data_IF_207148009390
#
_entry.id   IF_207148009390
#
_cell.length_a   1.000
_cell.length_b   1.000
_cell.length_c   1.000
_cell.angle_alpha   90.00
_cell.angle_beta   90.00
_cell.angle_gamma   90.00
#
_symmetry.space_group_name_H-M   'P 1'
#
loop_
_entity.id
_entity.type
_entity.pdbx_description
1 polymer ?
#
# COMPACT_ATOMS: atom_id res chain seq x y z
N UNK A 1 17.39 49.80 31.48
CA UNK A 1 15.99 49.32 30.76
C UNK A 1 16.53 49.01 29.35
N UNK A 2 16.73 47.39 29.14
CA UNK A 2 17.29 46.86 27.86
C UNK A 2 15.90 46.78 26.67
N UNK A 3 15.94 47.24 26.08
CA UNK A 3 14.32 46.92 24.92
C UNK A 3 14.91 45.45 24.25
N UNK A 4 13.72 44.66 24.08
CA UNK A 4 13.84 43.09 23.67
C UNK A 4 14.56 43.21 22.21
N UNK A 5 15.42 42.32 22.18
CA UNK A 5 15.74 42.27 21.05
C UNK A 5 14.66 41.45 19.70
N UNK A 6 14.87 42.09 19.24
CA UNK A 6 13.90 41.71 17.59
C UNK A 6 14.34 40.45 16.67
N UNK A 7 15.28 39.86 17.44
CA UNK A 7 15.93 38.74 16.75
C UNK A 7 15.62 37.60 16.50
N UNK A 8 13.96 37.13 16.77
CA UNK A 8 13.50 35.32 17.54
C UNK A 8 12.17 35.79 16.44
N UNK A 9 11.93 36.74 16.23
CA UNK A 9 10.65 36.75 14.57
C UNK A 9 10.85 36.23 13.51
N UNK A 10 11.86 36.29 12.96
CA UNK A 10 12.40 35.55 11.89
C UNK A 10 12.59 33.98 11.51
N UNK A 11 13.32 33.57 12.58
CA UNK A 11 13.53 32.05 12.94
C UNK A 11 12.02 31.54 12.78
N UNK A 12 11.04 31.88 13.85
CA UNK A 12 9.80 31.54 13.99
C UNK A 12 8.88 30.73 12.56
N UNK A 13 8.75 32.07 11.71
CA UNK A 13 8.37 32.08 10.79
C UNK A 13 8.97 31.04 9.53
N UNK A 14 10.62 31.01 9.63
CA UNK A 14 11.03 30.46 9.29
C UNK A 14 10.58 28.60 8.79
N UNK A 15 10.83 28.36 10.20
CA UNK A 15 10.12 26.97 11.36
C UNK A 15 9.08 26.71 10.43
N UNK A 16 7.78 27.97 10.55
CA UNK A 16 6.26 27.54 10.18
C UNK A 16 6.53 27.39 8.65
N UNK A 17 7.26 28.09 8.23
CA UNK A 17 7.25 27.71 6.47
C UNK A 17 8.26 26.43 5.90
N UNK A 18 8.71 25.54 6.65
CA UNK A 18 9.45 24.53 6.72
C UNK A 18 8.47 23.34 6.63
N UNK A 19 7.56 23.77 8.00
CA UNK A 19 6.65 22.65 8.22
C UNK A 19 5.17 22.45 7.06
N UNK A 20 5.18 23.77 6.21
CA UNK A 20 4.08 23.95 5.56
C UNK A 20 4.66 23.10 4.22
N UNK A 21 5.79 22.67 4.05
CA UNK A 21 6.41 22.81 2.67
C UNK A 21 7.18 20.69 3.29
N UNK A 22 5.98 21.07 4.54
CA UNK A 22 6.64 19.30 4.65
C UNK A 22 5.09 18.39 4.87
N UNK A 23 3.76 18.98 4.29
CA UNK A 23 2.59 18.65 3.75
C UNK A 23 2.96 18.13 2.54
N UNK A 24 3.89 17.26 2.90
CA UNK A 24 4.49 16.18 1.10
C UNK A 24 3.10 15.49 0.81
N UNK A 25 3.17 15.68 -0.45
CA UNK A 25 2.44 15.28 -1.33
C UNK A 25 1.99 13.87 -0.87
N UNK A 26 1.26 13.00 -0.42
CA UNK A 26 1.24 11.46 -0.13
C UNK A 26 1.72 11.45 -1.40
N UNK A 27 2.57 10.09 -1.87
CA UNK A 27 2.66 9.81 -3.47
C UNK A 27 1.03 9.17 -3.29
N UNK A 28 0.91 9.54 -4.36
CA UNK A 28 -0.34 9.16 -5.01
C UNK A 28 0.52 7.54 -5.56
N UNK A 29 -0.03 7.14 -4.85
CA UNK A 29 0.57 5.60 -5.30
C UNK A 29 0.30 5.59 -6.63
N UNK A 30 1.19 5.92 -7.38
CA UNK A 30 1.29 5.49 -8.66
C UNK A 30 0.60 4.46 -9.78
N UNK A 31 -0.68 4.12 -9.83
CA UNK A 31 -1.04 3.17 -9.93
C UNK A 31 -0.33 1.90 -10.74
N UNK A 32 0.45 0.71 -10.27
CA UNK A 32 1.21 0.03 -10.97
C UNK A 32 0.31 -1.09 -11.79
N UNK A 33 0.87 -1.83 -12.63
CA UNK A 33 0.21 -2.94 -12.76
C UNK A 33 1.04 -4.55 -12.53
N UNK A 34 2.02 -3.81 -11.69
CA UNK A 34 3.31 -4.93 -11.45
C UNK A 34 3.38 -4.93 -10.02
N UNK A 35 3.35 -5.85 -9.57
CA UNK A 35 3.79 -5.90 -7.98
C UNK A 35 5.20 -7.30 -7.93
N UNK A 36 6.57 -7.00 -7.81
CA UNK A 36 7.61 -7.33 -7.20
C UNK A 36 7.81 -8.15 -6.22
N UNK A 37 8.31 -9.28 -5.96
CA UNK A 37 8.72 -9.92 -4.73
C UNK A 37 9.21 -8.89 -3.90
N UNK A 38 9.06 -9.28 -2.57
CA UNK A 38 9.30 -7.87 -1.30
C UNK A 38 8.84 -6.38 -1.64
N UNK A 39 8.17 -6.51 -2.66
CA UNK A 39 6.87 -5.48 -2.64
C UNK A 39 5.45 -6.25 -1.71
N UNK A 40 4.56 -4.99 -1.40
CA UNK A 40 3.11 -4.95 -0.31
C UNK A 40 2.61 -4.06 -1.23
N UNK A 41 1.38 -4.85 -1.37
CA UNK A 41 0.10 -4.18 -1.70
C UNK A 41 -0.41 -4.08 -0.65
N UNK A 42 -0.67 -2.82 0.55
CA UNK A 42 -0.77 -2.43 1.78
C UNK A 42 -2.73 -2.53 1.28
N UNK A 43 -3.19 -2.20 2.84
CA UNK A 43 -4.54 -1.72 2.77
C UNK A 43 -4.84 -0.39 1.95
N UNK A 44 -6.04 -0.57 1.18
CA UNK A 44 -6.20 0.53 0.74
C UNK A 44 -5.49 0.83 -0.90
N UNK A 45 -4.60 -0.28 -1.18
CA UNK A 45 -3.17 0.23 -2.13
C UNK A 45 -3.95 -0.89 -3.40
N UNK A 46 -3.46 -0.51 -4.45
CA UNK A 46 -4.17 -1.33 -5.79
C UNK A 46 -3.06 -1.58 -6.82
N UNK A 47 -3.21 -2.08 -7.90
CA UNK A 47 -2.44 -2.80 -8.66
C UNK A 47 -3.82 -2.16 -10.27
N UNK A 48 -3.20 -1.55 -11.01
CA UNK A 48 -4.19 -1.43 -12.25
C UNK A 48 -3.50 -1.60 -13.48
N UNK A 49 -4.52 -1.83 -14.54
CA UNK A 49 -4.18 -1.97 -16.10
C UNK A 49 -5.86 -1.47 -16.63
N UNK A 50 -5.82 -0.55 -17.79
CA UNK A 50 -7.21 -0.12 -18.03
C UNK A 50 -8.15 -0.02 -16.93
N UNK A 51 -8.77 -0.81 -17.13
CA UNK A 51 -10.16 -1.02 -16.45
C UNK A 51 -10.16 -2.48 -15.13
N UNK A 52 -9.63 -2.92 -15.16
CA UNK A 52 -8.63 -4.23 -14.39
C UNK A 52 -8.11 -3.32 -12.83
N UNK A 53 -8.78 -3.71 -11.87
CA UNK A 53 -8.43 -2.93 -10.29
C UNK A 53 -8.01 -4.11 -9.76
N UNK A 54 -6.81 -4.37 -9.20
CA UNK A 54 -6.53 -5.65 -7.81
C UNK A 54 -6.39 -4.93 -6.77
N UNK A 55 -7.71 -4.65 -5.86
CA UNK A 55 -7.30 -3.86 -4.48
C UNK A 55 -7.68 -4.92 -3.52
N UNK A 56 -6.42 -4.48 -2.69
CA UNK A 56 -6.37 -4.68 -1.28
C UNK A 56 -7.78 -4.22 -0.27
N UNK A 57 -8.76 -4.53 0.14
CA UNK A 57 -9.22 -3.71 0.80
C UNK A 57 -9.49 -3.74 2.41
N UNK A 58 -9.93 -2.79 3.18
CA UNK A 58 -9.99 -2.69 4.42
C UNK A 58 -10.09 -3.67 5.02
N UNK A 59 -11.36 -4.29 4.70
CA UNK A 59 -11.51 -5.52 5.34
C UNK A 59 -10.89 -6.70 4.76
N UNK A 60 -9.55 -6.59 4.69
CA UNK A 60 -8.83 -7.85 4.77
C UNK A 60 -9.12 -8.39 3.24
N UNK A 61 -10.18 -8.27 2.66
CA UNK A 61 -10.20 -8.84 1.16
C UNK A 61 -9.11 -8.62 -0.14
N UNK A 62 -8.75 -9.36 -0.93
CA UNK A 62 -8.43 -8.85 -1.54
C UNK A 62 -8.97 -9.32 -2.77
N UNK A 63 -9.52 -8.68 -3.86
CA UNK A 63 -10.50 -8.33 -4.85
C UNK A 63 -10.18 -7.59 -6.27
N UNK A 64 -10.44 -8.48 -7.07
CA UNK A 64 -9.42 -8.14 -8.75
C UNK A 64 -11.60 -7.14 -9.00
N UNK A 65 -11.36 -6.24 -9.87
CA UNK A 65 -12.33 -6.01 -10.40
C UNK A 65 -11.76 -5.43 -12.19
N UNK A 66 -13.04 -5.34 -12.64
CA UNK A 66 -13.36 -4.93 -13.99
C UNK A 66 -14.51 -3.78 -13.80
N UNK A 67 -13.81 -2.13 -13.91
CA UNK A 67 -14.67 -1.42 -13.60
C UNK A 67 -15.79 -1.70 -12.32
N UNK A 68 -17.22 -1.74 -12.76
CA UNK A 68 -17.27 -2.08 -11.22
C UNK A 68 -18.11 -3.43 -10.74
N UNK A 69 -17.56 -4.13 -11.77
CA UNK A 69 -17.92 -5.40 -11.69
C UNK A 69 -16.69 -6.47 -11.07
N UNK A 70 -17.06 -7.05 -9.76
CA UNK A 70 -15.74 -8.44 -9.54
C UNK A 70 -16.09 -9.44 -9.88
N UNK A 71 -15.04 -9.24 -10.36
CA UNK A 71 -14.02 -10.63 -11.19
C UNK A 71 -14.00 -11.88 -10.34
N UNK A 72 -13.40 -11.79 -9.14
CA UNK A 72 -12.67 -12.48 -8.38
C UNK A 72 -12.26 -12.03 -6.69
N UNK A 73 -12.49 -12.91 -6.03
CA UNK A 73 -11.82 -12.15 -4.65
C UNK A 73 -11.42 -13.57 -3.72
N UNK A 74 -10.76 -13.40 -2.67
CA UNK A 74 -10.24 -14.26 -1.54
C UNK A 74 -11.16 -14.80 -0.52
N UNK A 75 -12.05 -14.32 -0.37
CA UNK A 75 -13.21 -14.11 0.24
C UNK A 75 -12.71 -13.83 1.77
N UNK A 76 -11.39 -13.31 2.15
CA UNK A 76 -11.40 -13.23 3.77
C UNK A 76 -12.10 -12.02 4.01
N UNK A 77 -12.92 -11.22 4.13
CA UNK A 77 -13.13 -10.23 4.53
C UNK A 77 -13.34 -10.61 5.73
N UNK A 78 -12.63 -10.00 7.03
CA UNK A 78 -13.23 -9.84 8.35
C UNK A 78 -12.43 -10.64 9.66
N UNK A 79 -10.97 -11.94 8.20
CA UNK A 79 -10.69 -12.53 8.80
C UNK A 79 -9.24 -12.19 9.43
N UNK A 80 -8.79 -10.96 9.33
CA UNK A 80 -7.87 -9.48 9.88
C UNK A 80 -7.64 -8.28 10.14
N UNK A 81 -7.35 -7.73 9.91
CA UNK A 81 -6.59 -6.09 10.02
C UNK A 81 -5.44 -5.65 9.67
N UNK A 82 -5.72 -4.34 8.94
CA UNK A 82 -4.70 -3.76 8.10
C UNK A 82 -3.78 -4.75 7.68
N UNK A 83 -4.78 -5.40 6.60
CA UNK A 83 -4.05 -6.60 6.11
C UNK A 83 -3.44 -5.68 4.66
N UNK A 84 -1.86 -6.67 4.18
CA UNK A 84 -1.50 -6.56 3.22
C UNK A 84 -0.97 -7.85 2.40
N UNK A 85 -1.30 -7.76 1.06
CA UNK A 85 -1.14 -8.65 -0.31
C UNK A 85 0.48 -8.39 0.13
N UNK A 86 1.67 -9.63 -0.28
CA UNK A 86 2.97 -9.66 -0.83
C UNK A 86 3.02 -11.27 -1.36
N UNK A 87 4.14 -10.86 -2.24
CA UNK A 87 5.18 -11.82 -3.16
C UNK A 87 6.02 -12.35 -2.55
N UNK A 88 5.52 -13.71 -2.17
CA UNK A 88 7.05 -14.37 -2.22
C UNK A 88 8.06 -14.74 -2.74
N UNK A 89 9.62 -15.58 -2.30
CA UNK A 89 10.39 -16.09 -2.85
C UNK A 89 10.09 -17.21 -3.61
N UNK A 90 9.05 -17.97 -3.23
CA UNK A 90 8.75 -19.30 -3.95
C UNK A 90 7.33 -18.56 -4.65
N UNK A 91 6.73 -18.30 -5.20
CA UNK A 91 6.28 -17.69 -6.41
C UNK A 91 4.40 -17.70 -6.00
N UNK A 92 4.33 -17.70 -4.67
CA UNK A 92 3.09 -17.53 -3.77
C UNK A 92 2.85 -16.19 -3.25
N UNK A 93 1.34 -16.01 -3.56
CA UNK A 93 0.58 -14.91 -2.96
C UNK A 93 0.51 -15.02 -1.91
N UNK A 94 0.56 -13.86 -0.80
CA UNK A 94 0.46 -14.34 0.83
C UNK A 94 -0.37 -12.39 1.47
N UNK A 95 -1.42 -12.71 1.77
CA UNK A 95 -2.40 -11.99 2.48
C UNK A 95 -1.94 -12.29 3.80
N UNK A 96 -1.37 -11.36 4.40
CA UNK A 96 -0.90 -11.38 6.49
C UNK A 96 -1.64 -10.31 6.67
N UNK A 97 -1.83 -10.65 8.16
CA UNK A 97 -2.67 -9.49 9.03
C UNK A 97 -1.38 -8.88 9.72
N UNK A 98 -1.90 -7.38 9.74
CA UNK A 98 -1.35 -6.89 11.12
C UNK A 98 0.23 -7.51 12.20
N UNK A 99 -0.50 -8.01 12.30
CA UNK A 99 0.60 -9.54 13.41
C UNK A 99 1.30 -10.36 12.56
N UNK A 100 1.38 -10.16 11.64
CA UNK A 100 2.14 -11.13 10.58
C UNK A 100 1.34 -12.46 10.17
N UNK A 101 0.42 -13.10 11.00
CA UNK A 101 -0.10 -14.36 10.34
C UNK A 101 -1.16 -14.11 9.07
N UNK A 102 -0.84 -15.49 8.73
CA UNK A 102 -1.12 -15.58 7.03
C UNK A 102 -2.67 -15.75 6.95
N UNK A 103 -3.19 -14.76 6.64
CA UNK A 103 -4.67 -15.47 6.17
C UNK A 103 -5.35 -15.90 5.17
N UNK A 104 -4.77 -15.96 4.13
CA UNK A 104 -4.57 -16.50 2.76
C UNK A 104 -3.21 -17.19 2.16
N UNK A 105 -3.44 -17.97 1.41
CA UNK A 105 -2.44 -18.32 0.22
C UNK A 105 -3.04 -18.81 -1.02
N UNK A 106 -2.26 -18.43 -1.74
CA UNK A 106 -2.59 -18.74 -3.32
C UNK A 106 -1.89 -20.61 -3.39
N UNK A 107 -2.42 -21.60 -3.79
CA UNK A 107 -2.32 -22.45 -4.22
C UNK A 107 -0.92 -22.82 -5.23
N UNK A 108 -0.28 -21.68 -5.44
CA UNK A 108 0.41 -21.85 -6.74
C UNK A 108 2.13 -22.31 -5.98
N UNK A 109 2.38 -23.77 -6.20
CA UNK A 109 3.65 -23.72 -6.03
C UNK A 109 4.73 -23.85 -7.70
N UNK A 110 5.14 -22.88 -7.99
CA UNK A 110 6.03 -23.11 -8.95
C UNK A 110 7.44 -22.38 -8.53
N UNK A 111 8.38 -23.50 -9.10
CA UNK A 111 9.93 -23.24 -8.91
C UNK A 111 10.71 -21.96 -9.64
N UNK A 112 10.42 -21.03 -10.22
CA UNK A 112 11.07 -20.61 -11.27
C UNK A 112 11.41 -18.49 -10.53
N UNK A 113 12.83 -18.08 -11.30
CA UNK A 113 13.56 -17.25 -10.24
C UNK A 113 13.00 -15.93 -10.57
N UNK A 114 11.81 -15.33 -11.01
CA UNK A 114 11.35 -14.25 -11.20
C UNK A 114 9.91 -14.14 -10.90
N UNK A 115 9.38 -13.62 -10.00
CA UNK A 115 8.22 -13.61 -8.69
C UNK A 115 7.03 -12.53 -8.91
N UNK A 116 6.75 -11.70 -10.28
CA UNK A 116 5.93 -10.47 -9.77
C UNK A 116 4.57 -11.07 -10.08
N UNK A 117 3.66 -10.30 -9.63
CA UNK A 117 2.04 -10.48 -10.50
C UNK A 117 2.03 -9.17 -11.28
N UNK A 118 2.15 -9.27 -12.01
CA UNK A 118 0.71 -8.66 -13.80
C UNK A 118 -0.35 -8.66 -13.17
N UNK A 119 -1.14 -7.78 -13.59
CA UNK A 119 -2.46 -7.24 -13.85
C UNK A 119 -3.32 -6.74 -14.85
#
# INVERSE_FOLDING_TARGET
METPSKATLPLLILLLLMISLGLIAKPCDAATNVLYSGQRLSTGQSLREGNYILLMQSNCNLVLYNGNYILWSTGTQYMGTNCYLTVTYDARLIIYDSSGRPVWTSNTYQSYKENNIVI
#
